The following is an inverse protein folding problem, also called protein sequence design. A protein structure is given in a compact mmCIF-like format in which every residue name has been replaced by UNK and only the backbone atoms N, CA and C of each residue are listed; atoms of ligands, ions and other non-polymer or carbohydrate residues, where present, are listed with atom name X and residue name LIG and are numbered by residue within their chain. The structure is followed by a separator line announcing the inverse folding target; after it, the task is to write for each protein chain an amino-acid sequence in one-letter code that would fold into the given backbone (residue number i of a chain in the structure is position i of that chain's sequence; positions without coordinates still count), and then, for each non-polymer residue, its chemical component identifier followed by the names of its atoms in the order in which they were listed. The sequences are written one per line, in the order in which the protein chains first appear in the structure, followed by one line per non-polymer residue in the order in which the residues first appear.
data_IF_224524227401
#
_entry.id   IF_224524227401
#
_cell.length_a   1.000
_cell.length_b   1.000
_cell.length_c   1.000
_cell.angle_alpha   90.00
_cell.angle_beta   90.00
_cell.angle_gamma   90.00
#
_symmetry.space_group_name_H-M   'P 1'
#
loop_
_entity.id
_entity.type
_entity.pdbx_description
1 polymer ?
#
# COMPACT_ATOMS: atom_id res chain seq x y z
N UNK A 1 -5.06 -10.00 3.61
CA UNK A 1 -6.61 -10.19 3.40
C UNK A 1 -7.26 -9.21 3.96
N UNK A 2 -7.64 -7.94 3.62
CA UNK A 2 -9.07 -7.47 3.94
C UNK A 2 -10.36 -7.57 3.57
N UNK A 3 -11.26 -7.37 3.80
CA UNK A 3 -12.62 -7.23 3.07
C UNK A 3 -12.92 -5.70 3.39
N UNK A 4 -13.33 -5.28 1.82
CA UNK A 4 -13.10 -3.66 2.10
C UNK A 4 -14.90 -3.48 1.83
N UNK A 5 -15.40 -2.53 2.56
CA UNK A 5 -16.84 -2.38 3.10
C UNK A 5 -16.51 -0.80 2.04
N UNK A 6 -17.61 -0.67 1.19
CA UNK A 6 -17.16 0.98 0.43
C UNK A 6 -18.89 1.45 0.65
N UNK A 7 -18.77 2.57 0.93
CA UNK A 7 -20.26 3.06 1.50
C UNK A 7 -20.21 4.04 -0.02
N UNK A 8 -19.80 4.33 -1.14
CA UNK A 8 -20.01 5.12 -1.74
C UNK A 8 -21.63 4.52 -2.60
N UNK A 9 -22.25 5.16 -2.66
CA UNK A 9 -23.84 4.47 -3.14
C UNK A 9 -23.76 3.69 -4.10
N UNK A 10 -22.94 3.87 -5.66
CA UNK A 10 -23.16 3.41 -6.53
C UNK A 10 -21.39 2.89 -7.46
N UNK A 11 -21.34 1.65 -7.31
CA UNK A 11 -19.56 1.50 -7.31
C UNK A 11 -19.50 0.63 -8.66
N UNK A 12 -18.22 0.76 -9.38
CA UNK A 12 -18.29 0.43 -11.21
C UNK A 12 -18.76 1.55 -11.85
N UNK A 13 -19.27 2.02 -11.91
CA UNK A 13 -19.88 3.54 -12.91
C UNK A 13 -18.93 3.60 -13.79
N UNK A 14 -17.92 3.98 -12.95
CA UNK A 14 -16.41 4.84 -13.94
C UNK A 14 -16.00 3.80 -14.47
N UNK A 15 -15.80 2.86 -14.59
CA UNK A 15 -14.83 1.16 -15.15
C UNK A 15 -13.51 1.57 -14.49
N UNK A 16 -12.75 0.91 -15.09
CA UNK A 16 -11.06 0.78 -14.61
C UNK A 16 -10.55 1.48 -16.35
N UNK A 17 -9.47 2.39 -16.01
CA UNK A 17 -8.49 2.50 -17.24
C UNK A 17 -8.00 1.73 -17.64
N UNK A 18 -6.59 1.89 -18.68
CA UNK A 18 -6.09 0.62 -19.21
C UNK A 18 -5.07 0.97 -18.16
N UNK A 19 -4.53 -0.61 -18.65
CA UNK A 19 -3.50 -1.33 -17.65
C UNK A 19 -2.04 -0.53 -18.80
N UNK A 20 -1.65 0.83 -18.64
CA UNK A 20 -0.62 1.38 -19.38
C UNK A 20 0.84 1.66 -18.06
N UNK A 21 2.08 1.77 -18.83
CA UNK A 21 2.64 1.87 -17.55
C UNK A 21 4.03 2.84 -18.20
N UNK A 22 4.39 3.96 -17.15
CA UNK A 22 5.34 4.92 -17.75
C UNK A 22 6.87 4.39 -17.96
N UNK A 23 7.33 4.82 -18.37
CA UNK A 23 9.19 4.11 -18.94
C UNK A 23 9.22 3.41 -17.68
N UNK A 24 9.46 4.07 -16.75
CA UNK A 24 10.11 3.52 -15.53
C UNK A 24 9.59 2.45 -14.63
N UNK A 25 7.73 1.88 -15.26
CA UNK A 25 7.16 0.51 -14.93
C UNK A 25 6.31 0.74 -14.08
N UNK A 26 6.18 2.23 -13.59
CA UNK A 26 4.72 3.22 -12.65
C UNK A 26 3.53 2.65 -13.78
N UNK A 27 2.35 1.94 -13.16
CA UNK A 27 1.69 2.00 -13.59
C UNK A 27 0.83 3.47 -13.38
N UNK A 28 0.52 4.00 -15.05
CA UNK A 28 -0.25 5.10 -15.26
C UNK A 28 -1.52 5.95 -14.76
N UNK A 29 -2.26 4.86 -14.58
CA UNK A 29 -3.73 4.88 -13.38
C UNK A 29 -3.50 4.60 -12.65
N UNK A 30 -2.45 3.38 -12.21
CA UNK A 30 -2.88 2.76 -11.05
C UNK A 30 -2.15 3.24 -9.47
N UNK A 31 -2.64 3.20 -8.70
CA UNK A 31 -2.16 3.77 -7.45
C UNK A 31 -1.17 2.53 -6.80
N UNK A 32 -1.30 1.17 -7.72
CA UNK A 32 -0.16 0.04 -6.85
C UNK A 32 -0.23 -1.15 -8.22
N UNK A 33 0.33 -2.04 -8.06
CA UNK A 33 0.65 -3.35 -9.39
C UNK A 33 -0.58 -4.21 -9.42
N UNK A 34 -1.34 -4.01 -8.05
CA UNK A 34 -2.46 -5.67 -8.07
C UNK A 34 -3.54 -4.99 -7.03
N UNK A 35 -4.73 -5.58 -6.95
CA UNK A 35 -5.54 -5.29 -5.77
C UNK A 35 -5.54 -6.25 -4.97
N UNK A 36 -5.03 -5.33 -3.65
CA UNK A 36 -4.38 -5.76 -2.18
C UNK A 36 -5.76 -6.42 -1.73
N UNK A 37 -6.85 -5.98 -1.59
CA UNK A 37 -8.46 -6.43 -0.95
C UNK A 37 -8.50 -7.64 -1.22
N UNK A 38 -9.11 -8.69 -0.19
CA UNK A 38 -9.43 -9.98 -0.08
C UNK A 38 -11.12 -10.32 -1.02
N UNK A 39 -11.68 -9.06 -0.48
CA UNK A 39 -12.80 -9.09 -1.54
C UNK A 39 -13.40 -7.52 -1.12
N UNK A 40 -14.77 -6.93 -1.77
CA UNK A 40 -15.18 -5.65 -1.69
C UNK A 40 -16.48 -6.22 -1.33
N UNK A 41 -17.17 -5.20 -0.71
CA UNK A 41 -18.48 -5.31 0.12
C UNK A 41 -19.09 -3.69 -0.50
N UNK A 42 -20.22 -3.68 -1.58
CA UNK A 42 -21.16 -2.69 -1.39
C UNK A 42 -22.39 -2.63 -1.59
N UNK A 43 -22.75 -1.26 -1.62
CA UNK A 43 -24.15 -1.29 -1.50
C UNK A 43 -24.94 -1.45 -3.07
N UNK A 44 -24.86 -0.40 -3.84
CA UNK A 44 -25.12 -0.99 -5.19
C UNK A 44 -24.12 -0.70 -6.64
N UNK A 45 -23.87 -1.51 -7.19
CA UNK A 45 -23.47 -1.96 -8.51
C UNK A 45 -23.52 -1.75 -10.07
N UNK A 46 -22.84 -0.84 -10.36
CA UNK A 46 -22.81 -0.68 -11.84
C UNK A 46 -22.33 -1.82 -12.91
N UNK A 47 -23.53 -2.17 -13.16
CA UNK A 47 -22.66 -3.97 -14.63
C UNK A 47 -21.81 -2.59 -16.08
N UNK A 48 -22.34 -1.53 -16.23
CA UNK A 48 -21.99 -0.37 -17.12
C UNK A 48 -21.41 0.99 -16.31
N UNK A 49 -20.20 1.20 -17.44
CA UNK A 49 -19.82 2.38 -17.18
C UNK A 49 -18.76 3.35 -18.24
N UNK A 50 -18.95 4.13 -17.96
CA UNK A 50 -19.49 5.51 -18.82
C UNK A 50 -18.19 6.66 -19.02
N UNK A 51 -16.95 6.74 -18.24
CA UNK A 51 -16.05 6.96 -17.95
C UNK A 51 -15.23 7.23 -18.98
N UNK A 52 -15.07 8.38 -19.37
CA UNK A 52 -14.45 8.54 -21.08
C UNK A 52 -12.97 8.19 -21.52
N UNK A 53 -12.11 7.95 -20.36
CA UNK A 53 -10.90 6.94 -19.94
C UNK A 53 -11.10 5.23 -19.60
N UNK A 54 -12.17 5.33 -19.37
CA UNK A 54 -12.73 3.62 -19.11
C UNK A 54 -12.42 2.43 -19.99
N UNK A 55 -11.93 1.47 -20.08
CA UNK A 55 -11.51 0.29 -21.05
C UNK A 55 -12.47 -0.54 -20.88
N UNK A 56 -12.66 -1.16 -19.58
CA UNK A 56 -13.00 -2.32 -18.85
C UNK A 56 -14.05 -2.12 -17.43
N UNK A 57 -15.05 -3.12 -17.38
CA UNK A 57 -15.76 -2.85 -15.71
C UNK A 57 -14.80 -3.28 -14.89
N UNK A 58 -15.24 -2.97 -13.48
CA UNK A 58 -14.70 -2.98 -12.32
C UNK A 58 -14.72 -4.59 -12.18
N UNK A 59 -16.10 -5.24 -12.96
CA UNK A 59 -16.17 -6.43 -12.68
C UNK A 59 -15.34 -7.49 -12.92
N UNK A 60 -14.71 -7.10 -14.34
CA UNK A 60 -13.98 -7.41 -15.02
C UNK A 60 -12.31 -7.76 -14.66
N UNK A 61 -12.09 -6.59 -14.02
CA UNK A 61 -10.98 -6.48 -13.57
C UNK A 61 -10.64 -7.18 -12.46
N UNK A 62 -11.88 -7.08 -11.27
CA UNK A 62 -12.05 -8.10 -9.96
C UNK A 62 -11.86 -9.49 -10.22
N UNK A 63 -12.53 -10.13 -11.42
CA UNK A 63 -12.61 -11.62 -11.64
C UNK A 63 -11.11 -11.85 -12.65
N UNK A 64 -10.04 -11.40 -13.16
CA UNK A 64 -8.90 -11.01 -13.60
C UNK A 64 -7.66 -11.10 -12.26
N UNK A 65 -8.21 -10.10 -11.54
CA UNK A 65 -7.48 -10.60 -10.39
C UNK A 65 -7.66 -11.34 -8.94
N UNK A 66 -8.73 -12.07 -9.54
CA UNK A 66 -9.46 -13.17 -8.59
C UNK A 66 -10.21 -12.94 -7.19
N UNK A 67 -10.66 -11.63 -7.40
CA UNK A 67 -11.22 -11.11 -5.94
C UNK A 67 -12.56 -11.30 -6.44
N UNK A 68 -13.13 -11.46 -5.06
CA UNK A 68 -14.89 -11.36 -4.67
C UNK A 68 -15.39 -9.71 -4.37
N UNK A 69 -16.60 -10.05 -5.18
CA UNK A 69 -17.10 -8.74 -4.86
C UNK A 69 -18.58 -9.48 -4.45
N UNK A 70 -19.47 -8.48 -3.49
CA UNK A 70 -20.75 -8.67 -2.73
C UNK A 70 -21.27 -7.44 -3.30
N UNK A 71 -22.83 -7.56 -3.70
CA UNK A 71 -23.55 -6.12 -4.08
C UNK A 71 -24.87 -6.63 -3.16
N UNK A 72 -25.48 -5.19 -3.20
CA UNK A 72 -27.22 -5.60 -2.26
C UNK A 72 -26.78 -5.39 -0.54
N UNK A 73 -25.69 -4.78 0.11
CA UNK A 73 -25.89 -4.96 1.51
C UNK A 73 -25.78 -3.43 1.84
N UNK A 74 -26.39 -3.69 2.91
CA UNK A 74 -26.60 -1.87 3.56
C UNK A 74 -25.13 -1.44 4.49
N UNK A 75 -24.50 -1.11 3.28
CA UNK A 75 -22.58 -0.83 3.66
C UNK A 75 -22.34 -0.04 5.03
N UNK A 76 -23.86 1.29 4.81
CA UNK A 76 -23.63 2.27 5.79
C UNK A 76 -24.08 1.52 7.73
N UNK A 77 -24.88 0.93 7.31
CA UNK A 77 -25.16 0.04 8.48
C UNK A 77 -23.85 -0.95 9.28
N UNK A 78 -23.38 -1.53 7.94
CA UNK A 78 -22.06 -2.69 8.32
C UNK A 78 -21.44 -1.55 8.68
N UNK A 79 -20.63 -0.08 7.81
CA UNK A 79 -20.14 0.89 8.31
C UNK A 79 -20.08 1.80 9.84
N UNK A 80 -21.21 1.71 10.48
CA UNK A 80 -21.67 1.94 11.62
C UNK A 80 -21.09 1.59 12.61
N UNK A 81 -21.45 -0.33 12.72
CA UNK A 81 -21.08 -1.50 13.31
C UNK A 81 -19.64 -1.44 13.03
N UNK A 82 -18.82 -1.36 12.58
CA UNK A 82 -17.56 -1.82 12.18
C UNK A 82 -16.57 0.00 12.93
N UNK A 83 -17.34 1.28 12.93
CA UNK A 83 -16.94 2.29 13.83
C UNK A 83 -17.14 2.12 15.49
N UNK A 84 -18.21 1.10 15.88
CA UNK A 84 -18.19 0.84 17.03
C UNK A 84 -17.25 0.09 17.66
N UNK A 85 -17.11 -1.22 17.22
CA UNK A 85 -16.25 -1.86 17.54
C UNK A 85 -14.76 -2.47 16.58
N UNK A 86 -14.49 -1.44 16.21
CA UNK A 86 -13.55 -1.32 15.43
C UNK A 86 -12.88 -2.63 14.35
N UNK A 87 -11.94 -3.26 14.23
CA UNK A 87 -11.98 -4.01 13.14
C UNK A 87 -12.39 -5.17 13.73
N UNK A 88 -13.49 -5.87 12.57
CA UNK A 88 -14.25 -6.83 12.79
C UNK A 88 -13.68 -7.77 12.29
N UNK A 89 -13.53 -9.48 12.57
CA UNK A 89 -13.53 -10.53 11.09
C UNK A 89 -14.31 -10.82 10.76
N UNK A 90 -14.29 -11.09 9.38
CA UNK A 90 -15.93 -11.20 8.11
C UNK A 90 -15.11 -12.57 7.72
N UNK A 91 -16.54 -13.68 7.18
CA UNK A 91 -15.93 -14.33 6.35
C UNK A 91 -17.52 -14.37 5.16
N UNK A 92 -17.42 -14.19 3.94
CA UNK A 92 -17.65 -14.77 2.51
C UNK A 92 -18.15 -16.14 2.39
N UNK A 93 -19.20 -16.42 2.49
CA UNK A 93 -20.11 -17.74 2.41
C UNK A 93 -21.23 -17.76 1.26
N UNK A 94 -20.49 -18.81 0.10
CA UNK A 94 -21.38 -18.73 -0.92
C UNK A 94 -21.93 -20.48 -0.94
N UNK A 95 -23.27 -20.09 -1.18
CA UNK A 95 -24.38 -21.35 -0.71
C UNK A 95 -24.74 -21.58 0.51
N UNK A 96 -25.41 -22.74 0.81
CA UNK A 96 -26.06 -22.93 2.14
C UNK A 96 -25.19 -22.85 3.09
N UNK A 97 -24.97 -21.57 3.99
CA UNK A 97 -24.12 -21.60 5.12
C UNK A 97 -24.57 -22.23 6.19
N UNK A 98 -25.38 -22.97 5.81
CA UNK A 98 -26.13 -23.83 8.11
C UNK A 98 -25.22 -25.15 7.68
N UNK A 99 -24.07 -25.31 6.54
CA UNK A 99 -23.35 -26.58 7.05
C UNK A 99 -21.83 -26.36 7.21
N UNK A 100 -21.53 -25.13 7.55
CA UNK A 100 -20.06 -24.63 7.35
C UNK A 100 -19.69 -23.83 9.00
N UNK A 101 -20.99 -23.60 9.58
CA UNK A 101 -21.09 -22.91 10.85
C UNK A 101 -20.77 -24.02 12.08
N UNK A 102 -20.41 -24.93 12.49
CA UNK A 102 -19.68 -25.81 13.18
C UNK A 102 -20.37 -24.47 14.64
N UNK A 103 -21.26 -24.94 15.54
CA UNK A 103 -20.84 -24.43 17.21
C UNK A 103 -21.36 -22.69 16.92
N UNK A 104 -22.03 -22.23 15.57
CA UNK A 104 -21.51 -20.59 15.93
C UNK A 104 -20.27 -19.47 15.56
N UNK A 105 -19.38 -20.33 15.97
CA UNK A 105 -18.20 -20.27 15.88
C UNK A 105 -17.34 -20.30 14.53
N UNK A 106 -16.98 -18.88 14.30
CA UNK A 106 -15.82 -18.65 13.22
C UNK A 106 -14.37 -19.19 13.95
N UNK A 107 -13.95 -20.88 12.99
CA UNK A 107 -12.80 -20.66 13.44
C UNK A 107 -11.52 -20.05 12.52
N UNK A 108 -11.55 -18.45 13.37
CA UNK A 108 -10.52 -17.50 12.54
C UNK A 108 -9.47 -17.56 12.82
N UNK A 109 -8.11 -17.70 12.15
CA UNK A 109 -7.13 -17.20 12.38
C UNK A 109 -6.47 -16.02 12.97
N UNK A 110 -5.83 -16.21 14.08
CA UNK A 110 -5.56 -14.90 14.89
C UNK A 110 -5.01 -14.16 14.26
N UNK A 111 -5.51 -13.07 13.25
CA UNK A 111 -5.71 -11.61 12.44
C UNK A 111 -4.46 -10.89 12.92
N UNK A 112 -4.30 -10.72 15.04
CA UNK A 112 -3.73 -9.38 15.42
C UNK A 112 -2.47 -9.28 15.13
N UNK A 113 -1.80 -10.20 14.60
CA UNK A 113 -0.21 -10.78 14.75
C UNK A 113 0.03 -10.64 13.23
N UNK A 114 -0.52 -10.02 12.58
CA UNK A 114 -0.48 -10.09 10.68
C UNK A 114 0.13 -9.09 9.87
N UNK A 115 1.78 -9.00 9.80
CA UNK A 115 2.47 -7.85 9.26
C UNK A 115 1.48 -7.61 7.77
N UNK A 116 0.98 -6.81 7.72
CA UNK A 116 -0.03 -6.15 6.23
C UNK A 116 1.17 -5.54 5.47
N UNK A 117 2.29 -4.55 5.85
CA UNK A 117 3.47 -4.18 5.42
C UNK A 117 4.21 -4.34 4.64
N UNK A 118 4.48 -5.79 5.10
CA UNK A 118 5.32 -7.34 4.56
C UNK A 118 4.69 -7.62 3.58
N UNK A 119 3.00 -7.80 3.69
CA UNK A 119 2.25 -8.01 1.94
C UNK A 119 2.43 -7.40 0.80
N UNK A 120 2.79 -5.79 1.44
CA UNK A 120 2.41 -5.07 -0.07
C UNK A 120 3.90 -4.31 -0.22
N UNK A 121 4.91 -4.27 0.53
CA UNK A 121 5.81 -3.73 0.58
C UNK A 121 6.71 -4.41 -0.90
N UNK A 122 7.42 -4.07 -1.31
CA UNK A 122 8.65 -3.76 -2.55
C UNK A 122 9.39 -5.24 -1.87
N UNK A 123 9.90 -5.72 -2.58
CA UNK A 123 11.04 -6.79 -1.99
C UNK A 123 12.47 -7.02 -2.49
N UNK A 124 12.43 -5.61 -3.68
CA UNK A 124 14.03 -5.42 -4.43
C UNK A 124 13.92 -3.90 -3.88
N UNK A 125 15.18 -3.58 -3.86
CA UNK A 125 15.59 -2.36 -4.20
C UNK A 125 15.19 -1.53 -5.50
N UNK A 126 14.26 -0.42 -5.66
CA UNK A 126 13.92 0.30 -6.81
C UNK A 126 14.62 1.39 -7.16
N UNK A 127 15.30 1.82 -7.70
CA UNK A 127 15.84 3.06 -8.24
C UNK A 127 15.14 4.08 -9.26
N UNK A 128 14.18 5.27 -8.72
CA UNK A 128 13.07 6.03 -10.34
C UNK A 128 14.03 6.85 -10.48
N UNK A 129 14.62 8.00 -11.13
CA UNK A 129 14.67 8.96 -12.14
C UNK A 129 13.64 9.55 -12.94
N UNK A 130 13.89 11.04 -12.06
CA UNK A 130 13.05 12.03 -13.31
C UNK A 130 12.90 12.02 -14.31
N UNK A 131 13.99 11.52 -15.19
CA UNK A 131 13.95 11.29 -16.62
C UNK A 131 13.05 10.13 -17.71
N UNK A 132 12.20 9.23 -16.38
CA UNK A 132 12.01 8.23 -17.21
C UNK A 132 12.55 6.69 -16.60
N UNK A 133 13.69 6.70 -16.34
CA UNK A 133 14.16 5.66 -15.78
C UNK A 133 14.03 4.79 -14.62
N UNK A 134 14.46 3.52 -14.62
CA UNK A 134 14.33 2.67 -13.59
C UNK A 134 14.93 1.83 -13.41
N UNK A 135 15.66 1.58 -12.38
CA UNK A 135 16.70 0.12 -12.07
C UNK A 135 16.42 -0.54 -10.38
N UNK A 136 16.34 -1.76 -10.62
CA UNK A 136 15.90 -3.11 -9.60
C UNK A 136 17.44 -3.34 -9.46
N UNK A 137 17.45 -3.76 -8.45
CA UNK A 137 18.61 -4.26 -7.46
C UNK A 137 18.41 -4.96 -6.71
N UNK A 138 18.59 -6.45 -6.26
CA UNK A 138 18.56 -7.30 -5.45
C UNK A 138 19.26 -6.64 -3.71
N UNK A 139 18.83 -7.35 -2.90
CA UNK A 139 18.93 -6.43 -1.72
C UNK A 139 20.37 -7.20 -1.31
N UNK A 140 21.05 -8.06 -1.94
CA UNK A 140 22.19 -8.70 -1.75
C UNK A 140 23.24 -7.74 -2.71
N UNK A 141 23.10 -7.28 -3.23
CA UNK A 141 23.92 -6.20 -4.38
C UNK A 141 24.14 -5.09 -4.08
N UNK A 142 22.96 -4.54 -3.16
CA UNK A 142 22.81 -3.31 -2.88
C UNK A 142 24.23 -2.57 -1.84
N UNK A 143 24.67 -3.18 -1.05
CA UNK A 143 25.89 -3.22 -0.55
C UNK A 143 27.00 -2.85 -1.28
N UNK A 144 27.35 -3.13 -2.64
CA UNK A 144 28.44 -3.27 -3.59
C UNK A 144 27.96 -2.66 -4.64
N UNK A 145 27.25 -1.99 -4.39
CA UNK A 145 26.79 -1.33 -6.02
C UNK A 145 26.71 0.24 -5.57
N UNK A 146 27.39 0.70 -6.21
CA UNK A 146 27.27 2.47 -6.33
C UNK A 146 25.84 2.26 -7.80
N UNK A 147 24.66 2.60 -7.42
CA UNK A 147 23.59 2.90 -8.51
C UNK A 147 24.50 3.69 -9.52
N UNK A 148 24.51 2.88 -11.08
CA UNK A 148 25.56 3.67 -11.73
C UNK A 148 24.35 4.83 -12.10
N UNK A 149 23.52 4.94 -11.98
CA UNK A 149 22.15 5.70 -12.46
C UNK A 149 22.06 6.82 -11.47
N UNK A 150 22.70 6.99 -10.25
CA UNK A 150 22.55 8.11 -9.31
C UNK A 150 23.66 8.75 -9.26
N UNK A 151 24.58 9.04 -10.12
CA UNK A 151 25.94 9.16 -10.42
C UNK A 151 26.08 10.93 -10.58
N UNK A 152 24.75 11.52 -11.21
CA UNK A 152 24.42 12.88 -11.49
C UNK A 152 24.62 13.52 -9.95
N UNK A 153 25.65 14.67 -9.85
CA UNK A 153 25.76 14.99 -8.39
C UNK A 153 24.96 16.39 -7.96
N UNK A 154 24.17 16.26 -9.35
CA UNK A 154 23.16 17.41 -9.20
C UNK A 154 21.67 17.44 -8.64
N UNK A 155 21.34 15.77 -8.59
CA UNK A 155 19.93 15.43 -8.04
C UNK A 155 20.09 15.07 -7.02
N UNK A 156 19.23 15.72 -6.08
CA UNK A 156 18.84 15.32 -4.72
C UNK A 156 17.95 13.77 -5.03
N UNK A 157 18.56 12.61 -3.65
CA UNK A 157 18.04 11.90 -3.45
C UNK A 157 17.08 11.29 -2.32
N UNK A 158 16.14 10.77 -2.57
CA UNK A 158 15.26 10.33 -1.69
C UNK A 158 15.06 9.26 -1.50
N UNK A 159 15.16 8.31 -0.12
CA UNK A 159 15.05 7.08 0.39
C UNK A 159 13.69 6.86 0.74
N UNK A 160 13.02 6.34 0.17
CA UNK A 160 11.32 5.70 -0.20
C UNK A 160 11.24 4.41 0.86
N UNK A 161 10.92 5.08 2.11
CA UNK A 161 10.55 3.51 3.00
C UNK A 161 9.35 2.95 2.51
N UNK A 162 8.99 2.16 1.84
CA UNK A 162 7.73 1.35 1.68
C UNK A 162 6.95 0.37 2.62
N UNK A 163 6.45 0.94 2.92
CA UNK A 163 5.11 0.41 3.97
C UNK A 163 3.79 -0.13 2.96
N UNK A 164 4.08 -0.04 1.55
CA UNK A 164 2.54 -0.05 0.88
C UNK A 164 2.44 1.31 0.04
N UNK A 165 3.60 1.80 -0.94
CA UNK A 165 3.24 3.16 -1.06
C UNK A 165 2.43 2.96 -2.28
N UNK A 166 1.66 3.81 -2.45
CA UNK A 166 1.05 4.54 -3.41
C UNK A 166 1.92 5.01 -4.96
N UNK A 167 1.55 4.70 -5.62
CA UNK A 167 2.62 4.87 -7.15
C UNK A 167 2.21 6.58 -6.78
N UNK A 168 1.55 7.97 -7.04
CA UNK A 168 0.75 8.46 -6.91
C UNK A 168 2.34 9.32 -6.31
N UNK A 169 2.54 8.88 -5.23
CA UNK A 169 3.60 9.73 -4.25
C UNK A 169 5.27 9.34 -4.85
N UNK A 170 5.44 8.18 -5.68
CA UNK A 170 6.63 7.88 -6.52
C UNK A 170 6.49 9.38 -7.80
N UNK A 171 5.66 9.29 -8.44
CA UNK A 171 5.13 10.78 -9.66
C UNK A 171 5.27 11.59 -8.72
N UNK A 172 4.74 12.08 -8.09
CA UNK A 172 5.01 13.46 -7.34
C UNK A 172 6.09 13.58 -7.19
N UNK A 173 7.19 12.81 -5.96
CA UNK A 173 8.76 13.10 -6.15
C UNK A 173 9.35 13.40 -7.92
N UNK A 174 9.49 12.38 -8.57
CA UNK A 174 9.94 12.55 -10.17
C UNK A 174 9.76 14.18 -10.50
N UNK A 175 8.33 13.87 -10.60
CA UNK A 175 8.20 15.24 -11.08
C UNK A 175 8.64 16.92 -10.56
N UNK A 176 9.30 16.43 -9.21
CA UNK A 176 10.20 17.33 -8.63
C UNK A 176 11.50 17.74 -8.70
N UNK A 177 11.92 16.63 -9.54
CA UNK A 177 13.58 16.55 -9.76
C UNK A 177 14.32 15.66 -9.09
N UNK A 178 13.39 15.37 -8.17
CA UNK A 178 14.09 14.15 -6.94
C UNK A 178 13.60 12.92 -7.46
N UNK A 179 15.33 12.12 -7.78
CA UNK A 179 15.75 10.75 -7.80
C UNK A 179 15.08 10.12 -5.94
N UNK A 180 14.46 8.67 -6.52
CA UNK A 180 13.37 8.27 -5.58
C UNK A 180 14.17 6.63 -5.32
N UNK A 181 14.66 6.42 -4.37
CA UNK A 181 15.21 5.02 -4.00
C UNK A 181 14.38 4.13 -3.02
N UNK A 182 13.18 3.27 -3.74
CA UNK A 182 12.32 2.74 -3.12
C UNK A 182 13.16 1.65 -2.53
N UNK A 183 12.81 1.37 -0.73
CA UNK A 183 13.06 0.09 -0.27
C UNK A 183 12.47 -0.64 0.53
N UNK A 184 12.45 -2.18 0.85
CA UNK A 184 11.71 -2.68 1.26
C UNK A 184 11.24 -2.10 2.59
N UNK A 185 10.45 -2.33 3.64
CA UNK A 185 10.12 -2.21 4.99
C UNK A 185 10.30 -1.99 6.07
N UNK A 186 11.35 -3.02 5.78
CA UNK A 186 12.72 -3.47 7.20
C UNK A 186 14.17 -3.42 6.50
N UNK A 187 14.77 -2.86 5.28
CA UNK A 187 15.56 -2.52 4.83
C UNK A 187 16.27 -1.41 5.63
N UNK A 188 17.65 -1.68 6.14
CA UNK A 188 18.83 -0.72 6.90
C UNK A 188 18.97 0.28 6.31
N UNK A 189 18.32 1.44 5.65
CA UNK A 189 18.58 2.46 4.60
C UNK A 189 19.74 3.65 4.92
N UNK A 190 19.75 3.09 6.19
CA UNK A 190 20.98 4.11 6.70
C UNK A 190 22.93 3.96 6.27
N UNK A 191 22.77 2.53 5.25
CA UNK A 191 23.82 2.42 4.82
C UNK A 191 23.74 3.12 3.69
N UNK A 192 23.10 3.68 3.08
CA UNK A 192 22.68 4.43 1.69
C UNK A 192 22.84 5.96 1.50
N UNK A 193 23.67 6.17 0.71
CA UNK A 193 23.73 7.48 0.64
C UNK A 193 22.53 8.32 0.10
N UNK A 194 21.98 9.30 1.04
CA UNK A 194 20.71 10.04 0.57
C UNK A 194 20.23 11.20 1.05
N UNK A 195 19.55 12.16 0.59
CA UNK A 195 19.50 13.51 1.16
C UNK A 195 18.24 13.79 2.06
N UNK A 196 17.19 12.70 1.78
CA UNK A 196 16.03 12.81 2.35
C UNK A 196 15.72 11.94 2.95
N UNK A 197 15.03 11.45 4.01
CA UNK A 197 13.80 9.75 4.09
C UNK A 197 12.34 10.29 3.79
N UNK A 198 11.95 9.50 3.11
CA UNK A 198 10.28 9.43 3.16
C UNK A 198 10.25 8.21 3.23
N UNK A 199 8.82 8.27 4.29
CA UNK A 199 8.18 7.37 4.63
C UNK A 199 6.55 6.99 4.34
N UNK A 200 6.31 5.82 3.78
CA UNK A 200 5.31 6.06 2.99
C UNK A 200 4.38 5.68 3.62
N UNK A 201 2.55 5.96 3.06
CA UNK A 201 1.52 5.07 3.44
C UNK A 201 1.40 3.62 3.94
N UNK A 202 1.06 3.42 4.63
CA UNK A 202 0.62 1.43 4.22
C UNK A 202 -0.70 1.04 5.12
N UNK A 203 -1.01 -0.16 5.07
CA UNK A 203 -2.18 -1.08 5.78
C UNK A 203 -1.23 -1.32 7.41
N UNK A 204 -2.32 -1.75 7.99
CA UNK A 204 -2.06 -2.55 8.51
C UNK A 204 -2.17 -1.50 10.27
N UNK A 205 -1.26 -2.67 11.26
CA UNK A 205 -1.11 -1.89 12.89
C UNK A 205 0.59 -1.45 12.97
N UNK A 206 1.04 -0.26 13.26
CA UNK A 206 2.21 0.44 13.00
C UNK A 206 3.08 -0.54 14.51
N UNK A 207 2.73 -1.39 14.82
CA UNK A 207 3.50 -2.07 16.28
C UNK A 207 3.85 -3.27 15.72
N UNK A 208 3.06 -3.63 14.39
CA UNK A 208 3.97 -5.09 13.45
C UNK A 208 5.49 -4.40 12.91
N UNK A 209 5.51 -3.78 12.74
CA UNK A 209 6.74 -2.57 12.33
C UNK A 209 7.96 -2.43 12.97
N UNK A 210 8.42 -3.13 13.94
CA UNK A 210 9.85 -2.99 14.61
C UNK A 210 10.81 -2.75 13.73
N UNK A 211 11.12 -3.33 13.08
CA UNK A 211 12.35 -3.09 12.33
C UNK A 211 12.44 -2.01 11.19
N UNK A 212 11.59 -1.59 10.74
CA UNK A 212 11.24 0.37 10.35
C UNK A 212 11.22 1.54 11.12
N UNK A 213 11.12 0.81 12.68
CA UNK A 213 10.72 2.17 13.89
C UNK A 213 12.07 2.17 13.91
N UNK A 214 13.07 0.99 14.59
CA UNK A 214 14.67 1.05 14.43
C UNK A 214 15.33 1.55 13.71
N UNK A 215 15.22 1.40 12.74
CA UNK A 215 15.93 2.28 11.08
C UNK A 215 15.55 3.55 11.49
N UNK A 216 14.32 3.92 11.39
CA UNK A 216 13.73 5.59 11.47
C UNK A 216 14.36 6.31 12.69
N UNK A 217 14.68 5.30 13.70
CA UNK A 217 15.27 6.25 15.30
C UNK A 217 16.60 6.23 14.84
N UNK A 218 17.41 5.48 13.98
CA UNK A 218 18.74 5.47 13.47
C UNK A 218 18.70 6.50 12.77
N UNK A 219 18.28 7.20 11.73
CA UNK A 219 17.96 8.11 10.71
C UNK A 219 17.51 9.39 11.38
N UNK A 220 17.16 9.52 12.79
CA UNK A 220 16.84 10.57 13.61
C UNK A 220 17.45 10.99 14.26
N UNK A 221 18.76 10.70 14.11
CA UNK A 221 20.19 10.81 15.17
C UNK A 221 20.95 11.65 14.48
N UNK A 222 20.76 11.86 13.17
CA UNK A 222 20.90 12.69 11.54
C UNK A 222 20.46 14.15 11.83
N UNK A 223 20.97 14.91 10.41
CA UNK A 223 20.37 16.12 10.00
C UNK A 223 19.36 16.29 8.83
N UNK A 224 19.23 15.07 8.13
CA UNK A 224 18.35 14.88 7.24
C UNK A 224 16.94 14.74 7.67
N UNK A 225 16.41 16.12 6.43
CA UNK A 225 15.09 15.86 6.22
C UNK A 225 14.03 14.24 6.34
N UNK A 226 12.94 14.35 7.17
CA UNK A 226 12.17 13.21 7.44
C UNK A 226 10.86 13.70 7.01
N UNK A 227 10.13 12.74 6.42
CA UNK A 227 8.58 12.87 5.96
C UNK A 227 7.96 11.84 5.93
N UNK A 228 6.68 11.43 6.66
CA UNK A 228 5.87 10.43 6.89
C UNK A 228 4.27 10.58 6.89
N UNK A 229 3.72 9.73 5.43
CA UNK A 229 2.41 9.75 5.68
C UNK A 229 1.56 8.83 5.98
N UNK A 230 0.52 8.81 6.80
CA UNK A 230 -0.26 7.74 7.65
C UNK A 230 0.54 6.60 8.27
N UNK A 231 0.74 5.61 7.75
CA UNK A 231 1.45 4.50 8.34
C UNK A 231 2.66 5.08 8.35
N UNK A 232 3.19 6.29 7.68
CA UNK A 232 4.90 6.90 7.80
C UNK A 232 4.80 7.62 9.15
N UNK A 233 3.67 8.53 9.49
CA UNK A 233 3.96 9.51 10.12
C UNK A 233 3.91 8.79 11.52
N UNK A 234 3.08 7.88 11.58
CA UNK A 234 2.95 6.92 13.07
C UNK A 234 4.18 6.33 13.44
N UNK A 235 4.89 5.58 12.17
CA UNK A 235 6.29 4.63 12.51
C UNK A 235 7.21 6.15 13.19
N UNK A 236 7.52 7.15 12.39
CA UNK A 236 7.73 8.24 12.69
C UNK A 236 7.79 8.83 13.98
N UNK A 237 6.44 9.11 14.42
CA UNK A 237 6.10 9.39 15.82
C UNK A 237 6.98 8.03 17.20
N UNK A 238 6.51 6.67 16.53
CA UNK A 238 6.86 5.41 17.48
C UNK A 238 8.77 5.68 17.31
N UNK A 239 9.30 5.94 16.13
CA UNK A 239 10.38 6.37 16.35
C UNK A 239 10.89 7.14 17.17
N UNK A 240 10.31 8.66 17.56
CA UNK A 240 10.24 10.12 18.41
C UNK A 240 10.00 9.19 19.71
N UNK A 241 9.89 8.06 20.37
CA UNK A 241 9.04 7.62 21.48
C UNK A 241 7.94 8.18 21.78
N UNK A 242 7.39 8.56 20.96
CA UNK A 242 5.40 8.66 21.33
C UNK A 242 4.60 7.07 20.88
N UNK A 243 3.89 7.08 22.08
CA UNK A 243 2.87 6.02 21.70
C UNK A 243 1.45 6.52 20.98
N UNK A 244 1.16 5.31 19.95
CA UNK A 244 0.25 4.90 19.38
C UNK A 244 -1.05 4.40 19.62
N UNK A 245 -2.42 4.88 19.80
CA UNK A 245 -3.58 3.94 20.37
C UNK A 245 -3.96 4.09 19.29
N UNK A 246 -5.59 3.24 19.23
CA UNK A 246 -6.39 3.32 18.59
C UNK A 246 -7.48 4.25 19.37
N UNK A 247 -8.35 5.09 18.28
CA UNK A 247 -9.54 5.82 19.25
C UNK A 247 -11.20 5.37 19.01
#
# INVERSE_FOLDING_TARGET
GQLMVWTYPLVGYYGVPPRTFEPNGIATFMESEKIHAEAIIVSDYSHEYSHWNAEYSLGDWLKEEKISGIYGIDTRALTKKLREHGVMMGRIVIGDADNEIENGELKIENYEHVNYVDRVSCKEIICYLPDGTSQACSLSEASNSRFSILNSQFLKRVVLLDCGVKHNIIRCLLRRNVAVIRVPWDYDFNQLEYDGLFISNGPGDPDTCDAAVRNIRKALSGDKPICGICMGNQLLAKAGGASIYKL
#
